data_IF_343976817182
#
_entry.id   IF_343976817182
#
_cell.length_a   1.000
_cell.length_b   1.000
_cell.length_c   1.000
_cell.angle_alpha   90.00
_cell.angle_beta   90.00
_cell.angle_gamma   90.00
#
_symmetry.space_group_name_H-M   'P 1'
#
loop_
_entity.id
_entity.type
_entity.pdbx_description
1 polymer ?
#
# COMPACT_ATOMS: atom_id res chain seq x y z
N UNK A 1 7.08 -4.37 -1.14
CA UNK A 1 7.23 -5.00 0.37
C UNK A 1 8.18 -4.12 1.16
N UNK A 2 7.35 -2.92 1.35
CA UNK A 2 8.17 -2.04 2.75
C UNK A 2 7.65 -1.67 3.26
N UNK A 3 7.75 -2.26 4.82
CA UNK A 3 6.89 -1.99 6.00
C UNK A 3 8.11 -2.27 7.27
N UNK A 4 8.71 -3.00 7.70
CA UNK A 4 9.48 -3.30 8.83
C UNK A 4 10.59 -2.01 8.73
N UNK A 5 11.11 -1.31 8.16
CA UNK A 5 12.34 -0.71 8.22
C UNK A 5 11.92 0.67 8.27
N UNK A 6 10.80 1.14 7.53
CA UNK A 6 10.46 2.16 7.31
C UNK A 6 9.48 2.59 8.82
N UNK A 7 8.97 1.73 9.29
CA UNK A 7 7.85 1.41 10.41
C UNK A 7 9.05 2.14 11.68
N UNK A 8 10.14 1.09 11.91
CA UNK A 8 11.15 1.27 12.08
C UNK A 8 11.81 3.05 12.81
N UNK A 9 11.65 3.93 11.80
CA UNK A 9 12.08 5.32 11.41
C UNK A 9 11.01 5.59 11.64
N UNK A 10 9.91 5.55 12.48
CA UNK A 10 8.90 6.66 12.66
C UNK A 10 7.97 6.99 11.63
N UNK A 11 8.77 6.26 10.30
CA UNK A 11 7.22 7.44 8.94
C UNK A 11 6.57 7.22 9.11
N UNK A 12 5.86 5.88 9.47
CA UNK A 12 4.72 5.39 9.34
C UNK A 12 4.00 6.01 10.32
N UNK A 13 4.32 6.57 11.26
CA UNK A 13 3.56 6.58 12.99
C UNK A 13 1.93 7.90 12.95
N UNK A 14 2.52 8.99 11.57
CA UNK A 14 1.59 9.85 11.61
C UNK A 14 0.78 9.78 10.17
N UNK A 15 1.21 8.79 9.78
CA UNK A 15 0.15 8.18 8.31
C UNK A 15 -0.39 7.21 8.13
N UNK A 16 -1.29 6.75 7.77
CA UNK A 16 -2.30 5.77 7.16
C UNK A 16 -1.50 4.95 6.41
N UNK A 17 -1.20 3.48 6.78
CA UNK A 17 -0.78 2.64 6.16
C UNK A 17 -0.92 1.21 6.41
N UNK A 18 -0.05 0.31 5.33
CA UNK A 18 -0.80 -1.27 5.50
C UNK A 18 0.76 -2.14 6.10
N UNK A 19 0.88 -3.26 6.40
CA UNK A 19 1.59 -4.53 6.29
C UNK A 19 0.90 -5.87 6.24
N UNK A 20 2.08 -6.48 6.29
CA UNK A 20 1.88 -8.21 6.02
C UNK A 20 0.73 -8.11 6.93
N UNK A 21 0.90 -7.86 8.40
CA UNK A 21 -0.60 -7.75 9.45
C UNK A 21 0.11 -7.01 10.78
N UNK A 22 -0.53 -6.64 11.34
CA UNK A 22 -0.41 -5.46 12.27
C UNK A 22 0.26 -5.85 13.46
N UNK A 23 0.26 -7.28 13.99
CA UNK A 23 0.86 -7.69 14.93
C UNK A 23 2.33 -7.85 14.29
N UNK A 24 2.60 -8.08 13.23
CA UNK A 24 4.26 -7.75 12.49
C UNK A 24 4.96 -6.88 12.86
N UNK A 25 4.08 -5.63 12.79
CA UNK A 25 5.02 -3.85 12.83
C UNK A 25 4.85 -4.49 14.55
N UNK A 26 3.45 -4.57 15.20
CA UNK A 26 4.21 -4.45 16.73
C UNK A 26 5.15 -5.07 17.36
N UNK A 27 5.53 -6.20 16.61
CA UNK A 27 6.36 -7.13 17.31
C UNK A 27 7.73 -6.83 16.53
N UNK A 28 7.74 -6.96 15.71
CA UNK A 28 9.24 -6.64 14.74
C UNK A 28 10.04 -5.48 15.05
N UNK A 29 8.58 -4.69 14.94
CA UNK A 29 9.34 -3.27 14.42
C UNK A 29 9.65 -2.65 15.21
N UNK A 30 10.64 -2.13 16.48
CA UNK A 30 10.98 -1.61 17.19
C UNK A 30 11.28 0.00 17.01
N UNK A 31 10.24 0.45 18.20
CA UNK A 31 9.87 1.82 18.23
C UNK A 31 8.89 2.20 17.44
N UNK A 32 7.65 1.19 16.36
CA UNK A 32 6.51 1.40 15.97
C UNK A 32 5.59 2.02 16.91
N UNK A 33 4.81 3.17 16.75
CA UNK A 33 3.97 3.89 17.30
C UNK A 33 2.48 4.12 16.71
N UNK A 34 2.67 3.99 15.51
CA UNK A 34 1.49 4.35 14.30
C UNK A 34 -0.06 3.12 14.39
N UNK A 35 -0.01 2.33 15.32
CA UNK A 35 -0.44 1.40 15.58
C UNK A 35 -2.33 2.15 15.19
N UNK A 36 -2.69 3.09 15.51
CA UNK A 36 -3.73 3.69 15.36
C UNK A 36 -4.09 4.13 13.81
N UNK A 37 -3.00 4.60 12.84
CA UNK A 37 -3.05 4.99 11.30
C UNK A 37 -2.74 3.53 10.94
N UNK A 38 -3.10 2.26 11.11
CA UNK A 38 -2.97 1.25 10.36
C UNK A 38 -4.35 0.61 9.55
N UNK A 39 -4.33 0.17 8.29
CA UNK A 39 -5.56 0.16 7.74
C UNK A 39 -4.74 -1.33 7.27
N UNK A 40 -6.07 -2.55 7.47
CA UNK A 40 -6.21 -3.71 7.33
C UNK A 40 -6.48 -4.07 5.64
N UNK A 41 -6.03 -3.25 4.66
CA UNK A 41 -6.55 -3.43 3.36
C UNK A 41 -4.87 -3.76 2.41
N UNK A 42 -4.81 -3.94 1.21
CA UNK A 42 -4.38 -4.55 0.49
C UNK A 42 -3.01 -3.52 0.28
N UNK A 43 -3.36 -2.52 -0.03
CA UNK A 43 -2.40 -1.39 -0.40
C UNK A 43 -2.97 -0.03 0.53
N UNK A 44 -1.80 0.76 0.52
CA UNK A 44 -2.83 2.12 1.11
C UNK A 44 -1.92 3.35 0.77
N UNK A 45 -2.59 4.13 0.45
CA UNK A 45 -2.13 5.60 0.08
C UNK A 45 -2.00 6.80 0.57
N UNK A 46 -1.19 7.36 1.57
CA UNK A 46 -1.49 8.63 2.26
C UNK A 46 0.19 9.54 1.87
N UNK A 47 -0.88 10.53 0.89
CA UNK A 47 -0.10 11.61 0.31
C UNK A 47 1.30 11.11 -0.41
N UNK A 48 2.79 10.90 -0.27
CA UNK A 48 3.81 10.26 -0.96
C UNK A 48 3.90 9.11 -0.59
N UNK A 49 3.61 8.50 0.73
CA UNK A 49 3.54 7.26 1.37
C UNK A 49 3.00 5.72 0.98
N UNK A 50 3.34 5.35 0.17
CA UNK A 50 3.08 4.38 -0.73
C UNK A 50 3.06 2.76 0.15
N UNK A 51 2.00 2.02 0.85
CA UNK A 51 2.33 0.62 1.54
C UNK A 51 1.64 0.04 1.42
N UNK A 52 2.26 -1.38 1.14
CA UNK A 52 1.17 -2.20 0.54
C UNK A 52 1.85 -3.96 1.59
N UNK A 53 1.29 -4.78 1.26
CA UNK A 53 1.16 -6.41 2.29
C UNK A 53 1.66 -7.36 1.02
N UNK A 54 2.56 -7.52 1.37
CA UNK A 54 3.80 -8.66 0.32
C UNK A 54 2.94 -9.84 -0.27
N UNK A 55 1.43 -9.74 -0.54
CA UNK A 55 0.62 -10.58 -1.29
C UNK A 55 -0.27 -9.63 -2.29
N UNK A 56 -0.21 -8.36 -2.53
CA UNK A 56 -0.17 -7.02 -3.32
C UNK A 56 0.31 -7.00 -4.65
N UNK A 57 0.89 -7.36 -5.23
CA UNK A 57 1.38 -7.44 -6.39
C UNK A 57 0.68 -6.38 -7.47
N UNK A 58 -0.64 -6.39 -7.66
CA UNK A 58 -1.55 -5.51 -8.42
C UNK A 58 -1.66 -4.40 -7.62
N UNK A 59 -2.33 -4.19 -6.39
CA UNK A 59 -2.81 -2.66 -5.95
C UNK A 59 -1.51 -1.90 -5.73
N UNK A 60 -0.50 -2.73 -5.06
CA UNK A 60 0.52 -1.78 -4.89
C UNK A 60 1.23 -1.07 -6.25
N UNK A 61 1.47 -1.55 -7.64
CA UNK A 61 1.21 -0.73 -8.77
C UNK A 61 0.37 -0.59 -8.93
N UNK A 62 -0.72 -0.27 -9.11
CA UNK A 62 -2.03 0.55 -8.89
C UNK A 62 -1.99 2.12 -8.30
N UNK A 63 -1.90 2.02 -6.70
CA UNK A 63 -1.37 2.88 -6.55
C UNK A 63 0.03 3.81 -6.58
N UNK A 64 1.20 3.19 -6.95
CA UNK A 64 2.22 4.02 -7.88
C UNK A 64 2.07 5.09 -8.94
N UNK A 65 0.78 4.15 -10.07
CA UNK A 65 0.26 4.88 -11.15
C UNK A 65 -0.52 5.83 -10.37
N UNK A 66 -1.47 5.89 -9.43
CA UNK A 66 -2.25 6.91 -9.30
C UNK A 66 -1.87 8.05 -8.67
N UNK A 67 -0.29 8.05 -7.74
CA UNK A 67 0.38 8.81 -6.99
C UNK A 67 1.06 9.45 -8.33
N UNK A 68 1.99 9.05 -8.66
CA UNK A 68 2.84 9.59 -10.11
C UNK A 68 1.94 10.26 -11.71
N UNK A 69 0.50 10.07 -11.29
CA UNK A 69 0.11 10.17 -12.33
C UNK A 69 0.56 9.89 -13.63
N UNK A 70 0.91 8.64 -13.82
CA UNK A 70 1.51 8.17 -15.46
C UNK A 70 0.66 8.07 -16.11
N UNK A 71 -1.26 7.45 -15.96
CA UNK A 71 -1.79 7.07 -16.66
C UNK A 71 -3.26 7.88 -16.10
N UNK A 72 -4.14 8.08 -16.64
CA UNK A 72 -5.92 8.68 -16.83
C UNK A 72 -6.00 7.52 -15.74
N UNK A 73 -7.24 7.97 -15.01
CA UNK A 73 -7.61 7.19 -14.10
C UNK A 73 -8.62 6.04 -14.53
N UNK A 74 -9.27 6.07 -15.75
CA UNK A 74 -9.90 5.25 -17.11
C UNK A 74 -8.92 3.87 -16.84
N UNK A 75 -7.52 4.33 -17.65
CA UNK A 75 -6.89 3.52 -17.93
C UNK A 75 -6.51 2.79 -16.98
N UNK A 76 -6.10 3.20 -15.80
CA UNK A 76 -5.40 2.50 -14.26
C UNK A 76 -6.75 1.29 -13.85
N UNK A 77 -7.96 1.87 -13.96
CA UNK A 77 -8.90 1.06 -13.60
C UNK A 77 -9.21 -0.08 -14.68
N UNK A 78 -9.09 0.07 -16.28
CA UNK A 78 -8.68 -0.98 -17.24
C UNK A 78 -7.53 -1.81 -17.02
N UNK A 79 -6.39 -1.15 -16.33
CA UNK A 79 -5.51 -2.62 -16.05
C UNK A 79 -5.27 -2.89 -14.74
N UNK A 80 -5.88 -2.80 -13.64
CA UNK A 80 -6.79 -3.00 -12.78
C UNK A 80 -7.79 -4.10 -12.53
N UNK A 81 -8.66 -3.81 -13.50
CA UNK A 81 -9.60 -5.22 -13.82
C UNK A 81 -8.97 -6.21 -14.86
N UNK A 82 -7.86 -5.57 -15.63
CA UNK A 82 -7.54 -7.35 -16.51
C UNK A 82 -6.33 -7.90 -15.67
N UNK A 83 -5.64 -7.26 -14.44
CA UNK A 83 -4.76 -7.81 -14.34
C UNK A 83 -5.23 -8.74 -12.36
N UNK A 84 -6.09 -7.89 -11.96
CA UNK A 84 -6.90 -8.90 -10.80
C UNK A 84 -7.95 -9.46 -11.14
N UNK A 85 -8.77 -9.02 -12.00
CA UNK A 85 -9.79 -9.78 -12.66
C UNK A 85 -10.20 -10.55 -13.69
N UNK A 86 -8.85 -10.52 -14.45
CA UNK A 86 -9.15 -11.15 -16.15
C UNK A 86 -10.27 -10.30 -17.28
N UNK A 87 -10.59 -9.15 -16.97
CA UNK A 87 -11.70 -8.44 -17.56
C UNK A 87 -11.38 -7.79 -18.11
N UNK A 88 -11.17 -7.95 -19.43
CA UNK A 88 -10.72 -7.28 -20.31
C UNK A 88 -11.75 -6.05 -21.62
N UNK A 89 -11.90 -5.15 -21.23
CA UNK A 89 -12.87 -3.80 -22.06
C UNK A 89 -12.14 -3.11 -22.82
N UNK A 90 -12.61 -3.22 -24.02
CA UNK A 90 -12.54 -2.09 -25.07
C UNK A 90 -12.07 -0.66 -25.05
#
# INVERSE_FOLDING_TARGET
>A
MINKRVARKGFLDHSEHTSNALFYLQNFAVNYSGSNNYKDELAVTDNNIITANGIAPIEFPREIFKTLKLYDKIEIEKWFQLFKHGIWTE
#
